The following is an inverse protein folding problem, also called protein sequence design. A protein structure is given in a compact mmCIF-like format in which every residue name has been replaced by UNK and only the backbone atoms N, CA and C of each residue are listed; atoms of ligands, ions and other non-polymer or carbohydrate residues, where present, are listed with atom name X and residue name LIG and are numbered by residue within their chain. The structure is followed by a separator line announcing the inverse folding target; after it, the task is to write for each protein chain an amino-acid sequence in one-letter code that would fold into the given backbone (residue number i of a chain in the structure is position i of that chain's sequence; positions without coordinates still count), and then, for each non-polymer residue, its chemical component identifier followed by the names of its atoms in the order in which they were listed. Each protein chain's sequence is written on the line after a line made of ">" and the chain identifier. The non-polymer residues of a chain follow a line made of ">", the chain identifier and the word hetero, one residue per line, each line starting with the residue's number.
data_IF_044087943493
#
_entry.id   IF_044087943493
#
_cell.length_a   1.000
_cell.length_b   1.000
_cell.length_c   1.000
_cell.angle_alpha   90.00
_cell.angle_beta   90.00
_cell.angle_gamma   90.00
#
_symmetry.space_group_name_H-M   'P 1'
#
loop_
_entity.id
_entity.type
_entity.pdbx_description
1 polymer ?
#
# COMPACT_ATOMS: atom_id res chain seq x y z
N UNK A 1 3.14 -23.31 -15.20
CA UNK A 1 1.90 -23.32 -14.57
C UNK A 1 1.40 -21.64 -14.36
N UNK A 2 -0.10 -21.94 -15.03
CA UNK A 2 -0.74 -20.98 -15.96
C UNK A 2 -1.54 -20.12 -14.66
N UNK A 3 -1.74 -21.08 -13.44
CA UNK A 3 -2.20 -20.07 -12.36
C UNK A 3 -1.35 -19.24 -11.68
N UNK A 4 0.42 -19.38 -11.70
CA UNK A 4 1.13 -18.25 -11.13
C UNK A 4 1.16 -17.29 -12.25
N UNK A 5 0.69 -17.12 -13.65
CA UNK A 5 0.47 -16.25 -14.83
C UNK A 5 -0.82 -15.62 -14.41
N UNK A 6 -1.92 -15.99 -13.93
CA UNK A 6 -3.39 -15.46 -13.62
C UNK A 6 -3.04 -14.55 -12.18
N UNK A 7 -2.60 -15.58 -11.04
CA UNK A 7 -2.03 -14.65 -10.02
C UNK A 7 -1.09 -13.40 -9.84
N UNK A 8 -0.27 -13.50 -11.09
CA UNK A 8 0.75 -12.04 -10.85
C UNK A 8 -0.53 -11.05 -11.82
N UNK A 9 -1.30 -11.20 -12.67
CA UNK A 9 -2.25 -10.52 -13.38
C UNK A 9 -3.19 -9.99 -12.43
N UNK A 10 -3.72 -10.63 -11.56
CA UNK A 10 -4.63 -10.65 -10.07
C UNK A 10 -3.52 -8.99 -9.52
N UNK A 11 -2.80 -9.83 -9.30
CA UNK A 11 -1.62 -8.73 -8.14
C UNK A 11 -1.15 -7.29 -8.97
N UNK A 12 -1.38 -7.90 -10.33
CA UNK A 12 -0.72 -6.05 -11.03
C UNK A 12 -1.53 -4.82 -10.46
N UNK A 13 -2.95 -4.87 -10.13
CA UNK A 13 -3.87 -4.09 -9.58
C UNK A 13 -3.29 -3.51 -8.24
N UNK A 14 -3.05 -4.38 -7.47
CA UNK A 14 -2.36 -4.26 -5.89
C UNK A 14 -1.06 -3.72 -5.68
N UNK A 15 -0.03 -3.36 -6.52
CA UNK A 15 1.33 -2.99 -6.65
C UNK A 15 0.92 -1.58 -6.94
N UNK A 16 -0.07 -0.52 -7.24
CA UNK A 16 -0.49 0.27 -7.24
C UNK A 16 -0.54 0.54 -5.64
N UNK A 17 -1.35 -0.11 -5.06
CA UNK A 17 -1.44 0.25 -3.61
C UNK A 17 -0.47 0.05 -2.60
N UNK A 18 0.49 -0.80 -2.86
CA UNK A 18 1.79 -1.00 -2.46
C UNK A 18 2.51 0.20 -2.29
N UNK A 19 2.90 0.59 -3.81
CA UNK A 19 3.22 2.08 -4.00
C UNK A 19 2.62 2.97 -3.28
N UNK A 20 1.51 3.54 -3.27
CA UNK A 20 1.07 4.37 -2.40
C UNK A 20 1.41 4.21 -0.80
N UNK A 21 1.43 3.16 -0.12
CA UNK A 21 1.87 2.94 0.95
C UNK A 21 3.19 3.53 1.24
N UNK A 22 4.06 3.50 0.32
CA UNK A 22 5.42 3.50 0.25
C UNK A 22 6.01 4.83 0.07
N UNK A 23 5.05 5.45 -0.55
CA UNK A 23 5.20 7.25 -0.78
C UNK A 23 4.41 7.60 0.49
N UNK A 24 3.39 7.27 1.25
CA UNK A 24 2.57 7.94 2.30
C UNK A 24 3.63 8.76 2.90
N UNK A 25 4.51 7.73 3.83
CA UNK A 25 5.59 8.36 4.84
C UNK A 25 6.50 9.56 4.10
N UNK A 26 7.43 9.11 2.76
CA UNK A 26 8.04 9.93 1.78
C UNK A 26 7.39 11.62 2.04
N UNK A 27 5.68 11.81 1.72
CA UNK A 27 5.25 12.37 1.75
C UNK A 27 4.87 13.35 2.70
N UNK A 28 5.17 12.40 3.69
CA UNK A 28 4.78 13.14 5.37
C UNK A 28 6.03 13.56 5.59
N UNK A 29 7.56 13.56 5.35
CA UNK A 29 8.59 13.71 5.57
C UNK A 29 8.84 14.86 4.57
N UNK A 30 8.20 15.22 3.29
CA UNK A 30 8.07 16.23 2.70
C UNK A 30 7.37 17.51 3.22
N UNK A 31 6.33 17.17 3.89
CA UNK A 31 5.48 18.23 4.96
C UNK A 31 6.45 18.77 6.36
N UNK A 32 7.33 18.04 6.58
CA UNK A 32 8.56 18.76 7.71
C UNK A 32 9.54 19.19 6.83
N UNK A 33 9.86 19.54 5.82
CA UNK A 33 11.30 20.23 4.95
C UNK A 33 10.31 21.16 4.82
N UNK A 34 9.21 21.10 4.38
CA UNK A 34 8.00 22.40 3.55
C UNK A 34 8.11 23.48 5.14
N UNK A 35 7.55 22.64 6.04
CA UNK A 35 7.12 23.29 7.63
C UNK A 35 8.28 23.82 8.35
N UNK A 36 9.54 23.45 7.96
CA UNK A 36 11.07 24.19 8.55
C UNK A 36 10.97 25.46 7.83
N UNK A 37 11.16 25.47 6.38
CA UNK A 37 11.35 26.39 5.49
C UNK A 37 10.13 27.65 5.87
N UNK A 38 9.02 27.51 6.42
CA UNK A 38 8.30 27.87 6.68
C UNK A 38 8.45 29.03 8.08
N UNK A 39 9.24 27.83 9.03
CA UNK A 39 9.64 28.21 10.26
C UNK A 39 10.73 29.42 10.10
N UNK A 40 11.91 28.98 9.14
CA UNK A 40 13.12 29.92 9.62
C UNK A 40 12.23 31.39 8.25
N UNK A 41 11.89 31.13 7.13
CA UNK A 41 11.15 32.12 6.86
C UNK A 41 10.22 33.36 7.80
N UNK A 42 9.38 32.51 8.59
CA UNK A 42 9.17 33.84 9.57
C UNK A 42 10.03 34.10 10.53
N UNK A 43 11.69 33.39 11.27
CA UNK A 43 12.97 33.58 11.70
C UNK A 43 13.35 35.36 10.98
N UNK A 44 13.51 35.04 9.47
CA UNK A 44 13.87 36.29 8.29
C UNK A 44 13.38 37.80 8.35
N UNK A 45 11.80 37.04 8.62
CA UNK A 45 10.99 38.30 8.53
C UNK A 45 11.35 39.02 9.49
N UNK A 46 11.14 38.37 10.88
CA UNK A 46 11.05 39.14 12.30
C UNK A 46 12.24 39.74 12.67
N UNK A 47 13.66 38.85 12.21
CA UNK A 47 14.59 39.28 12.35
C UNK A 47 15.51 38.89 13.83
N UNK A 48 14.51 38.35 14.65
CA UNK A 48 14.58 37.81 15.94
C UNK A 48 14.40 36.45 16.33
N UNK A 49 15.91 35.54 16.59
CA UNK A 49 15.47 34.21 17.00
C UNK A 49 14.85 33.86 18.03
N UNK A 50 13.47 34.04 18.14
CA UNK A 50 12.77 33.89 19.38
C UNK A 50 11.92 32.35 19.63
N UNK A 51 12.46 31.62 20.32
CA UNK A 51 11.86 30.37 20.31
C UNK A 51 10.49 29.71 20.40
N UNK A 52 9.70 31.36 20.60
CA UNK A 52 8.05 30.50 20.06
C UNK A 52 7.73 30.47 18.67
N UNK A 53 8.20 31.68 18.22
CA UNK A 53 8.37 31.36 16.28
C UNK A 53 8.86 30.54 15.43
N UNK A 54 9.94 29.92 16.14
CA UNK A 54 10.27 28.65 15.68
C UNK A 54 9.34 27.11 16.29
N UNK A 55 8.94 27.19 17.29
CA UNK A 55 8.65 26.13 17.78
C UNK A 55 7.19 25.51 16.96
N UNK A 56 6.13 26.99 16.44
CA UNK A 56 4.82 26.79 15.42
C UNK A 56 5.20 26.23 14.42
N UNK A 57 6.64 26.21 13.90
CA UNK A 57 6.58 26.00 12.13
C UNK A 57 7.54 23.99 12.86
N UNK A 58 8.09 23.91 13.25
CA UNK A 58 8.11 22.42 14.36
C UNK A 58 7.03 21.58 14.74
N UNK A 59 6.11 22.17 14.94
CA UNK A 59 4.95 21.54 15.20
C UNK A 59 4.24 21.13 14.38
N UNK A 60 4.09 22.34 13.17
CA UNK A 60 3.43 21.99 11.76
C UNK A 60 4.06 20.77 11.13
N UNK A 61 5.18 20.36 11.35
CA UNK A 61 6.32 19.42 10.66
C UNK A 61 6.32 18.15 11.02
N UNK A 62 5.92 18.03 12.64
CA UNK A 62 5.60 16.54 13.21
C UNK A 62 4.37 16.74 12.95
N UNK A 63 3.23 17.37 12.85
CA UNK A 63 1.92 16.83 12.49
C UNK A 63 1.99 15.97 10.99
N UNK A 64 2.34 16.46 10.52
CA UNK A 64 2.45 16.36 8.84
C UNK A 64 2.84 14.66 8.60
N UNK A 65 4.25 14.68 9.81
CA UNK A 65 4.81 13.38 9.52
C UNK A 65 3.84 12.39 10.06
N UNK A 66 3.22 12.81 11.56
CA UNK A 66 2.33 12.01 12.35
C UNK A 66 1.17 11.59 11.36
N UNK A 67 0.51 12.43 10.30
CA UNK A 67 -0.51 12.30 9.46
C UNK A 67 0.10 11.40 8.57
N UNK A 68 1.26 11.26 7.66
CA UNK A 68 1.82 10.80 6.61
C UNK A 68 1.96 9.19 7.09
N UNK A 69 2.26 9.03 8.56
CA UNK A 69 2.07 7.67 9.25
C UNK A 69 1.02 6.64 9.57
N UNK A 70 -0.01 7.94 9.72
CA UNK A 70 -1.43 7.22 9.91
C UNK A 70 -1.87 6.82 8.61
N UNK A 71 -1.54 7.21 7.26
CA UNK A 71 -2.37 7.56 6.21
C UNK A 71 -1.88 6.22 5.53
N UNK A 72 -0.28 5.76 5.68
CA UNK A 72 0.35 4.38 5.35
C UNK A 72 -0.29 3.38 6.33
N UNK A 73 -0.40 3.38 7.61
CA UNK A 73 -0.66 2.21 8.14
C UNK A 73 -2.47 1.85 7.90
N UNK A 74 -3.13 2.72 7.84
CA UNK A 74 -4.88 2.54 7.40
C UNK A 74 -4.59 1.67 5.81
N UNK A 75 -3.79 2.33 4.85
CA UNK A 75 -3.53 1.83 3.69
C UNK A 75 -2.74 0.25 3.70
N UNK A 76 -2.22 -0.08 4.83
CA UNK A 76 -1.47 -1.18 4.38
C UNK A 76 -2.10 -2.10 5.34
N UNK A 77 -3.53 -1.91 6.08
CA UNK A 77 -5.02 -3.23 6.42
C UNK A 77 -5.24 -3.31 5.45
N UNK A 78 -5.81 -1.86 4.86
CA UNK A 78 -6.69 -2.57 3.35
C UNK A 78 -6.18 -3.07 2.81
N UNK A 79 -4.63 -2.78 2.31
CA UNK A 79 -3.62 -3.88 1.46
C UNK A 79 -4.08 -5.49 1.79
N UNK A 80 -3.74 -5.58 3.08
CA UNK A 80 -3.18 -6.92 3.47
C UNK A 80 -4.87 -7.75 3.32
N UNK A 81 -6.06 -6.82 3.62
CA UNK A 81 -7.30 -7.22 3.40
C UNK A 81 -7.85 -7.74 1.87
N UNK A 82 -7.19 -6.63 0.72
CA UNK A 82 -7.60 -6.79 -0.40
C UNK A 82 -6.85 -8.25 -0.59
N UNK A 83 -5.30 -8.30 0.01
CA UNK A 83 -4.56 -9.78 -0.51
C UNK A 83 -5.13 -10.71 -0.07
N UNK A 84 -5.92 -11.27 0.98
CA UNK A 84 -6.24 -12.42 1.48
C UNK A 84 -7.98 -12.63 0.85
N UNK A 85 -8.56 -11.52 0.09
CA UNK A 85 -9.42 -11.96 -0.53
C UNK A 85 -9.63 -11.94 -2.16
N UNK A 86 -7.76 -12.20 -2.36
CA UNK A 86 -7.76 -12.32 -3.79
C UNK A 86 -6.92 -14.07 -3.75
N UNK A 87 -6.24 -14.17 -2.83
CA UNK A 87 -5.83 -15.56 -2.32
C UNK A 87 -7.21 -16.21 -2.19
N UNK A 88 -8.11 -16.11 -1.58
CA UNK A 88 -8.94 -16.71 -1.58
C UNK A 88 -9.89 -17.17 -3.03
N UNK A 89 -9.91 -15.92 -3.71
CA UNK A 89 -10.01 -16.14 -5.15
C UNK A 89 -9.31 -17.30 -6.20
N UNK A 90 -7.97 -17.12 -5.74
CA UNK A 90 -7.28 -18.19 -6.74
C UNK A 90 -6.97 -19.27 -6.00
N UNK A 91 -7.25 -19.68 -5.11
CA UNK A 91 -7.82 -20.48 -4.16
C UNK A 91 -8.68 -21.63 -4.64
N UNK A 92 -10.04 -20.78 -5.27
CA UNK A 92 -11.11 -21.27 -5.54
C UNK A 92 -11.15 -21.48 -7.22
N UNK A 93 -9.99 -20.72 -7.52
CA UNK A 93 -10.01 -21.14 -9.73
C UNK A 93 -8.89 -22.80 -9.50
N UNK A 94 -7.91 -22.43 -8.42
CA UNK A 94 -7.38 -23.76 -8.18
C UNK A 94 -8.15 -24.63 -7.92
N UNK A 95 -8.55 -24.84 -7.26
CA UNK A 95 -9.94 -26.02 -6.90
C UNK A 95 -10.68 -26.55 -8.22
N UNK A 96 -11.19 -25.75 -8.39
CA UNK A 96 -12.28 -26.33 -9.85
C UNK A 96 -11.67 -26.54 -11.10
N UNK A 97 -10.36 -26.19 -11.36
CA UNK A 97 -9.17 -26.59 -12.38
C UNK A 97 -9.00 -28.03 -12.16
N UNK A 98 -8.54 -28.41 -10.22
CA UNK A 98 -7.87 -30.21 -10.22
C UNK A 98 -9.44 -30.65 -10.45
N UNK A 99 -10.64 -30.09 -10.14
CA UNK A 99 -12.19 -30.71 -10.08
C UNK A 99 -12.02 -30.82 -11.43
N UNK A 100 -11.73 -29.94 -12.71
CA UNK A 100 -11.90 -30.43 -14.38
C UNK A 100 -11.55 -31.37 -14.76
N UNK A 101 -10.29 -31.40 -14.14
CA UNK A 101 -8.99 -32.65 -14.60
C UNK A 101 -9.25 -33.83 -13.93
N UNK A 102 -9.84 -34.27 -12.88
CA UNK A 102 -10.37 -35.20 -12.25
C UNK A 102 -11.59 -35.73 -12.73
N UNK A 103 -12.44 -34.76 -13.31
CA UNK A 103 -13.60 -35.11 -14.32
C UNK A 103 -13.33 -35.68 -15.77
N UNK A 104 -12.19 -35.20 -16.37
CA UNK A 104 -11.39 -35.55 -17.80
C UNK A 104 -10.94 -36.66 -17.53
N UNK A 105 -10.05 -36.99 -16.31
CA UNK A 105 -9.23 -38.25 -16.48
C UNK A 105 -10.56 -39.73 -16.01
N UNK A 106 -11.82 -39.25 -15.16
CA UNK A 106 -12.39 -40.12 -15.05
C UNK A 106 -13.10 -40.36 -16.18
N UNK A 107 -13.52 -39.39 -16.85
CA UNK A 107 -14.15 -39.74 -18.34
C UNK A 107 -13.28 -40.89 -19.57
N UNK A 108 -12.16 -40.34 -19.54
CA UNK A 108 -10.97 -41.15 -20.51
C UNK A 108 -11.30 -42.25 -19.80
N UNK A 109 -11.05 -42.73 -18.58
CA UNK A 109 -10.97 -44.08 -17.62
C UNK A 109 -12.16 -44.86 -18.32
N UNK A 110 -13.50 -43.96 -18.19
CA UNK A 110 -14.61 -44.54 -18.26
C UNK A 110 -14.78 -45.50 -20.14
N UNK A 111 -14.72 -44.08 -20.83
CA UNK A 111 -14.68 -44.62 -22.27
C UNK A 111 -13.35 -45.24 -22.65
N UNK A 112 -12.17 -45.48 -22.35
CA UNK A 112 -11.28 -46.70 -23.02
C UNK A 112 -11.20 -47.83 -22.89
N UNK A 113 -12.70 -48.29 -22.26
CA UNK A 113 -12.73 -50.11 -22.10
C UNK A 113 -14.22 -50.07 -23.66
#
# INVERSE_FOLDING_TARGET
>A
SYGGVQGGLLEKNMSWITLFIAMAPSLGFLGTVVGMIMAFDKIEQVGDISPPVVAGGMKVALITTVGGLIVALILQIFYNYLLSKLEAILNQMEDASITLLDLVIKYNLKFKK
#
